data_IF_415823848650
#
_entry.id   IF_415823848650
#
_cell.length_a   1.000
_cell.length_b   1.000
_cell.length_c   1.000
_cell.angle_alpha   90.00
_cell.angle_beta   90.00
_cell.angle_gamma   90.00
#
_symmetry.space_group_name_H-M   'P 1'
#
loop_
_entity.id
_entity.type
_entity.pdbx_description
1 polymer ?
#
# COMPACT_ATOMS: atom_id res chain seq x y z
N UNK A 1 -4.29 -4.52 42.62
CA UNK A 1 -5.40 -4.83 41.66
C UNK A 1 -5.91 -3.69 41.03
N UNK A 2 -5.73 -2.67 40.67
CA UNK A 2 -5.98 -1.40 40.03
C UNK A 2 -5.49 -1.15 38.75
N UNK A 3 -4.54 -1.72 38.01
CA UNK A 3 -3.66 -1.44 36.96
C UNK A 3 -4.48 -2.14 35.74
N UNK A 4 -4.79 -3.59 36.18
CA UNK A 4 -5.78 -3.94 35.14
C UNK A 4 -6.81 -3.91 34.76
N UNK A 5 -7.65 -3.19 35.40
CA UNK A 5 -8.95 -2.44 35.02
C UNK A 5 -9.29 -1.70 33.93
N UNK A 6 -7.92 -0.86 34.24
CA UNK A 6 -7.33 0.65 33.47
C UNK A 6 -7.71 0.33 31.75
N UNK A 7 -7.07 -0.79 31.41
CA UNK A 7 -6.95 -1.43 30.07
C UNK A 7 -8.06 -1.68 29.07
N UNK A 8 -8.55 -2.27 29.72
CA UNK A 8 -10.07 -2.99 29.71
C UNK A 8 -10.86 -1.90 28.67
N UNK A 9 -10.62 -0.36 29.53
CA UNK A 9 -11.76 0.81 29.04
C UNK A 9 -10.87 1.27 28.01
N UNK A 10 -9.87 1.47 27.71
CA UNK A 10 -9.09 1.50 26.26
C UNK A 10 -9.25 -0.08 25.36
N UNK A 11 -10.27 -0.05 24.43
CA UNK A 11 -10.65 -0.73 23.61
C UNK A 11 -9.45 -1.00 22.62
N UNK A 12 -9.37 -2.40 22.09
CA UNK A 12 -7.84 -2.98 21.79
C UNK A 12 -8.13 -2.31 20.31
N UNK A 13 -6.65 -1.30 20.01
CA UNK A 13 -6.78 -0.71 18.84
C UNK A 13 -5.81 -1.69 17.69
N UNK A 14 -5.07 -2.63 18.34
CA UNK A 14 -4.18 -3.66 17.71
C UNK A 14 -4.40 -5.00 18.13
N UNK A 15 -3.49 -5.68 17.17
CA UNK A 15 -3.01 -7.27 17.36
C UNK A 15 -1.70 -7.63 17.38
N UNK A 16 -1.36 -8.17 18.57
CA UNK A 16 0.11 -9.13 18.57
C UNK A 16 -0.06 -10.44 17.48
N UNK A 17 1.02 -10.47 16.29
CA UNK A 17 0.73 -10.88 15.57
C UNK A 17 2.42 -11.60 15.05
N UNK A 18 2.89 -12.45 14.88
CA UNK A 18 4.12 -13.02 14.31
C UNK A 18 4.26 -13.01 12.40
N UNK A 19 5.58 -11.75 12.25
CA UNK A 19 5.47 -12.15 10.58
C UNK A 19 6.79 -12.96 10.47
N UNK A 20 7.01 -13.24 9.03
CA UNK A 20 8.00 -13.89 8.54
C UNK A 20 9.53 -12.76 8.55
N UNK A 21 10.50 -13.03 9.20
CA UNK A 21 11.97 -12.54 9.00
C UNK A 21 12.62 -12.28 7.54
N UNK A 22 12.48 -11.42 7.30
CA UNK A 22 12.78 -10.82 5.40
C UNK A 22 13.96 -10.76 5.35
N UNK A 23 14.76 -10.71 6.32
CA UNK A 23 16.44 -10.04 6.47
C UNK A 23 16.40 -8.86 6.53
N UNK A 24 17.48 -8.29 5.93
CA UNK A 24 17.52 -6.60 5.88
C UNK A 24 16.90 -5.87 5.04
N UNK A 25 16.57 -5.04 5.54
CA UNK A 25 15.48 -4.12 4.79
C UNK A 25 16.14 -2.67 3.84
N UNK A 26 17.73 -3.17 3.72
CA UNK A 26 18.56 -2.23 2.44
C UNK A 26 17.73 -3.11 0.84
N UNK A 27 17.78 -4.33 0.62
CA UNK A 27 16.91 -4.27 -0.80
C UNK A 27 15.25 -4.32 -0.85
N UNK A 28 14.97 -4.66 0.27
CA UNK A 28 13.16 -4.20 0.47
C UNK A 28 13.21 -2.44 0.07
N UNK A 29 13.66 -1.57 0.26
CA UNK A 29 13.95 -0.53 0.30
C UNK A 29 14.07 -0.21 -0.88
N UNK A 30 14.91 -0.97 -1.53
CA UNK A 30 15.70 -0.35 -3.43
C UNK A 30 14.57 -1.28 -4.42
N UNK A 31 13.90 -1.98 -4.18
CA UNK A 31 13.35 -2.57 -4.98
C UNK A 31 11.88 -1.80 -4.81
N UNK A 32 11.27 -1.17 -3.48
CA UNK A 32 10.04 -0.63 -3.24
C UNK A 32 10.08 0.94 -4.35
N UNK A 33 11.85 1.33 -4.31
CA UNK A 33 11.90 2.83 -4.96
C UNK A 33 11.95 2.50 -6.71
N UNK A 34 12.50 1.19 -7.17
CA UNK A 34 12.38 0.69 -8.58
C UNK A 34 11.31 0.79 -8.85
N UNK A 35 10.10 0.13 -8.64
CA UNK A 35 9.14 -0.42 -8.79
C UNK A 35 8.17 1.17 -8.68
N UNK A 36 8.27 2.17 -7.19
CA UNK A 36 7.49 3.09 -8.04
C UNK A 36 7.92 3.56 -8.98
N UNK A 37 9.16 4.09 -9.45
CA UNK A 37 9.73 4.30 -10.68
C UNK A 37 9.23 3.99 -11.65
N UNK A 38 8.81 2.54 -11.87
CA UNK A 38 8.33 1.93 -13.08
C UNK A 38 7.13 2.67 -13.20
N UNK A 39 6.08 2.59 -11.85
CA UNK A 39 4.59 2.61 -12.03
C UNK A 39 4.46 3.89 -11.89
N UNK A 40 5.17 5.01 -12.49
CA UNK A 40 5.48 6.41 -12.45
C UNK A 40 5.38 6.74 -13.63
N UNK A 41 6.49 5.63 -14.58
CA UNK A 41 6.37 5.78 -15.83
C UNK A 41 5.48 5.24 -16.61
N UNK A 42 4.87 4.24 -16.20
CA UNK A 42 3.16 3.61 -16.91
C UNK A 42 2.40 4.56 -16.04
N UNK A 43 2.63 5.19 -15.82
CA UNK A 43 1.31 6.94 -15.30
C UNK A 43 1.57 7.71 -16.51
N UNK A 44 2.88 7.65 -17.69
CA UNK A 44 3.12 8.43 -18.47
C UNK A 44 3.79 9.28 -18.13
N UNK A 45 4.14 9.45 -16.64
CA UNK A 45 5.33 10.80 -16.01
C UNK A 45 6.52 10.47 -15.74
N UNK A 46 6.92 11.80 -15.85
CA UNK A 46 8.70 11.04 -15.22
C UNK A 46 9.34 11.77 -13.87
N UNK A 47 8.63 12.37 -13.05
CA UNK A 47 8.45 12.33 -11.60
C UNK A 47 7.17 12.11 -11.01
N UNK A 48 7.16 11.65 -9.76
CA UNK A 48 5.77 11.74 -9.31
C UNK A 48 5.47 13.39 -8.85
N UNK A 49 6.11 14.09 -8.89
CA UNK A 49 4.89 15.60 -8.92
C UNK A 49 4.28 15.62 -10.25
N UNK A 50 4.88 15.10 -11.57
CA UNK A 50 4.32 15.55 -12.61
C UNK A 50 3.19 14.17 -12.55
N UNK A 51 3.01 12.92 -12.07
CA UNK A 51 2.23 12.22 -12.00
C UNK A 51 1.25 12.62 -11.11
N UNK A 52 1.29 13.24 -10.30
CA UNK A 52 0.17 14.07 -9.25
C UNK A 52 -0.39 14.83 -9.51
N UNK A 53 0.00 16.09 -10.84
CA UNK A 53 -0.40 17.00 -11.20
C UNK A 53 -1.47 16.60 -12.22
N UNK A 54 -0.53 15.53 -12.96
CA UNK A 54 -1.60 14.45 -13.89
C UNK A 54 -3.10 14.06 -13.68
N UNK A 55 -2.80 13.32 -12.18
CA UNK A 55 -3.91 12.52 -12.00
C UNK A 55 -4.79 13.94 -11.41
N UNK A 56 -4.62 15.08 -10.83
CA UNK A 56 -5.42 15.86 -10.07
C UNK A 56 -6.01 17.05 -11.47
N UNK A 57 -5.45 16.27 -12.17
CA UNK A 57 -6.37 17.23 -14.00
C UNK A 57 -7.34 16.13 -13.98
N UNK A 58 -7.12 14.71 -14.19
CA UNK A 58 -8.40 13.94 -14.38
C UNK A 58 -8.21 12.89 -13.66
N UNK A 59 -8.70 12.56 -12.46
CA UNK A 59 -9.07 11.62 -11.63
C UNK A 59 -9.02 9.82 -12.48
N UNK A 60 -10.84 10.04 -13.23
CA UNK A 60 -11.30 9.55 -13.63
C UNK A 60 -10.20 8.54 -14.90
N UNK A 61 -9.12 9.11 -15.23
CA UNK A 61 -8.61 8.33 -16.35
C UNK A 61 -7.12 7.62 -15.37
N UNK A 62 -7.23 7.25 -14.03
CA UNK A 62 -6.41 6.65 -13.45
C UNK A 62 -7.19 5.85 -12.41
N UNK A 63 -8.48 6.47 -11.88
CA UNK A 63 -9.06 5.56 -11.07
C UNK A 63 -9.88 4.39 -11.47
N UNK A 64 -9.45 3.17 -11.55
CA UNK A 64 -10.58 2.11 -12.43
C UNK A 64 -10.74 1.18 -11.45
N UNK A 65 -11.75 1.36 -10.99
CA UNK A 65 -13.17 0.73 -10.16
C UNK A 65 -12.91 -0.98 -10.38
N UNK A 66 -12.38 -1.56 -10.15
CA UNK A 66 -12.15 -2.87 -10.76
C UNK A 66 -13.60 -4.10 -9.91
N UNK A 67 -13.93 -4.34 -10.84
CA UNK A 67 -15.21 -5.71 -10.87
C UNK A 67 -14.61 -6.63 -9.70
N UNK A 68 -15.50 -7.44 -9.06
CA UNK A 68 -14.88 -9.03 -8.67
C UNK A 68 -14.37 -9.65 -9.27
N UNK A 69 -14.53 -9.65 -10.60
CA UNK A 69 -13.69 -10.74 -11.35
C UNK A 69 -12.66 -10.17 -11.54
N UNK A 70 -12.10 -8.77 -11.78
CA UNK A 70 -11.05 -8.72 -12.20
C UNK A 70 -10.21 -8.45 -10.73
N UNK A 71 -10.73 -8.61 -9.99
CA UNK A 71 -9.89 -8.19 -8.13
C UNK A 71 -9.45 -9.63 -8.22
N UNK A 72 -10.42 -11.04 -8.52
CA UNK A 72 -10.03 -12.29 -8.87
C UNK A 72 -8.44 -12.40 -9.92
N UNK A 73 -8.89 -11.87 -10.71
CA UNK A 73 -7.75 -12.07 -11.85
C UNK A 73 -6.53 -11.47 -11.74
N UNK A 74 -6.59 -10.14 -11.01
CA UNK A 74 -5.26 -9.07 -10.79
C UNK A 74 -4.45 -9.42 -9.96
N UNK A 75 -4.92 -9.87 -8.26
CA UNK A 75 -4.48 -9.65 -7.14
C UNK A 75 -4.55 -11.32 -6.44
N UNK A 76 -5.84 -11.53 -6.63
CA UNK A 76 -6.38 -13.13 -5.68
C UNK A 76 -5.96 -14.59 -6.53
N UNK A 77 -4.74 -13.98 -7.54
CA UNK A 77 -4.44 -15.37 -8.05
C UNK A 77 -3.54 -16.86 -6.98
N UNK A 78 -4.01 -17.87 -6.96
CA UNK A 78 -3.92 -18.60 -6.28
C UNK A 78 -2.16 -18.82 -6.67
#
# INVERSE_FOLDING_TARGET
>A
DAESADLQALGAEGLETSVPARGSVRPVIHDMVRHLCSSISYGGARSLDELRRAFWADPDRYVVKLSPAARVESYERP
#
